data_IF_931735157556
#
_entry.id   IF_931735157556
#
_cell.length_a   1.000
_cell.length_b   1.000
_cell.length_c   1.000
_cell.angle_alpha   90.00
_cell.angle_beta   90.00
_cell.angle_gamma   90.00
#
_symmetry.space_group_name_H-M   'P 1'
#
loop_
_entity.id
_entity.type
_entity.pdbx_description
1 polymer ?
#
# COMPACT_ATOMS: atom_id res chain seq x y z
N UNK A 1 20.36 12.80 25.17
CA UNK A 1 20.10 13.92 24.11
C UNK A 1 20.08 13.42 22.79
N UNK A 2 20.32 13.03 21.93
CA UNK A 2 20.03 12.64 20.46
C UNK A 2 19.09 11.19 20.59
N UNK A 3 18.69 10.30 21.15
CA UNK A 3 18.30 9.68 21.19
C UNK A 3 16.32 10.13 21.58
N UNK A 4 16.97 11.04 22.59
CA UNK A 4 15.15 11.31 23.25
C UNK A 4 14.69 12.95 22.08
N UNK A 5 15.38 13.18 21.39
CA UNK A 5 14.73 13.80 20.65
C UNK A 5 14.61 13.14 19.25
N UNK A 6 15.38 12.27 18.73
CA UNK A 6 14.73 11.33 17.98
C UNK A 6 13.28 10.01 18.15
N UNK A 7 13.02 10.15 19.08
CA UNK A 7 11.42 9.47 19.55
C UNK A 7 10.47 10.65 19.72
N UNK A 8 11.07 11.98 20.17
CA UNK A 8 9.88 12.95 20.04
C UNK A 8 9.56 13.29 18.33
N UNK A 9 10.36 13.26 17.42
CA UNK A 9 10.06 13.42 15.89
C UNK A 9 9.91 12.31 15.32
N UNK A 10 9.85 11.37 15.49
CA UNK A 10 8.82 9.83 15.14
C UNK A 10 7.52 10.34 15.85
N UNK A 11 7.56 10.52 17.10
CA UNK A 11 6.43 10.98 17.70
C UNK A 11 4.96 11.82 17.09
N UNK A 12 5.53 12.76 16.74
CA UNK A 12 5.39 13.91 15.65
C UNK A 12 5.00 13.77 14.20
N UNK A 13 5.84 12.93 13.77
CA UNK A 13 5.91 12.87 12.19
C UNK A 13 4.55 11.72 12.05
N UNK A 14 4.22 10.72 12.72
CA UNK A 14 3.70 9.71 13.10
C UNK A 14 1.70 10.17 12.90
N UNK A 15 1.84 11.27 13.56
CA UNK A 15 0.57 11.90 13.05
C UNK A 15 0.42 12.91 12.11
N UNK A 16 1.84 13.29 11.21
CA UNK A 16 1.35 13.94 10.37
C UNK A 16 1.73 13.18 8.91
N UNK A 17 0.54 12.93 7.88
CA UNK A 17 1.02 11.97 7.10
C UNK A 17 1.85 13.43 5.99
N UNK A 18 2.91 13.20 5.37
CA UNK A 18 3.90 13.92 4.74
C UNK A 18 2.92 13.58 3.19
N UNK A 19 2.88 15.02 2.90
CA UNK A 19 2.00 15.15 1.13
C UNK A 19 2.89 14.01 0.41
N UNK A 20 2.36 13.69 0.01
CA UNK A 20 3.04 12.19 -1.04
C UNK A 20 4.11 12.49 -2.14
N UNK A 21 5.29 12.52 -1.30
CA UNK A 21 6.48 12.89 -1.96
C UNK A 21 6.74 11.67 -2.81
N UNK A 22 7.20 11.61 -3.63
CA UNK A 22 7.17 10.95 -5.02
C UNK A 22 8.81 10.72 -4.17
N UNK A 23 8.85 9.50 -3.71
CA UNK A 23 10.24 8.92 -3.36
C UNK A 23 10.68 8.07 -4.56
N UNK A 24 11.33 8.85 -5.17
CA UNK A 24 12.59 8.24 -6.47
C UNK A 24 12.39 6.62 -6.45
N UNK A 25 11.83 6.11 -7.32
CA UNK A 25 12.37 4.56 -7.59
C UNK A 25 13.11 4.25 -7.34
N UNK A 26 13.74 3.64 -6.18
CA UNK A 26 15.22 3.03 -6.31
C UNK A 26 15.28 1.93 -6.91
N UNK A 27 16.35 1.98 -7.60
CA UNK A 27 16.91 0.71 -8.82
C UNK A 27 16.98 -0.06 -8.26
N UNK A 28 16.30 -0.74 -8.54
CA UNK A 28 16.16 -2.52 -8.38
C UNK A 28 16.94 -3.51 -9.15
N UNK A 29 18.07 -3.64 -7.88
CA UNK A 29 18.67 -4.31 -7.76
C UNK A 29 18.52 -5.80 -8.91
N UNK A 30 19.08 -6.01 -9.89
CA UNK A 30 18.48 -7.43 -10.47
C UNK A 30 18.81 -8.27 -9.69
N UNK A 31 19.90 -8.78 -8.92
CA UNK A 31 20.18 -9.79 -7.54
C UNK A 31 19.57 -9.94 -6.66
N UNK A 32 18.67 -9.24 -6.76
CA UNK A 32 18.00 -8.78 -4.47
C UNK A 32 16.99 -9.62 -4.94
N UNK A 33 16.71 -10.37 -3.62
CA UNK A 33 15.78 -11.33 -3.77
C UNK A 33 14.00 -10.61 -3.98
N UNK A 34 12.95 -10.91 -4.25
CA UNK A 34 12.00 -10.54 -4.47
C UNK A 34 11.22 -10.33 -3.14
N UNK A 35 10.87 -8.77 -2.71
CA UNK A 35 10.03 -8.37 -1.55
C UNK A 35 8.83 -9.19 -1.45
N UNK A 36 8.60 -9.75 -0.05
CA UNK A 36 7.14 -10.50 0.58
C UNK A 36 5.96 -9.65 -0.11
N UNK A 37 4.98 -9.81 -0.58
CA UNK A 37 3.97 -9.13 -0.75
C UNK A 37 3.31 -8.38 0.54
N UNK A 38 2.98 -7.12 0.20
CA UNK A 38 2.64 -6.73 1.40
C UNK A 38 0.93 -6.95 1.58
N UNK A 39 0.44 -6.89 2.44
CA UNK A 39 -1.20 -7.42 2.78
C UNK A 39 -2.25 -6.63 1.93
N UNK A 40 -1.94 -5.53 1.31
CA UNK A 40 -2.15 -4.84 0.20
C UNK A 40 -2.03 -5.83 -1.31
N UNK A 41 -1.20 -6.28 -1.56
CA UNK A 41 -0.74 -7.10 -2.71
C UNK A 41 -1.27 -8.70 -2.68
N UNK A 42 -1.88 -8.94 -1.60
CA UNK A 42 -2.47 -10.35 -1.52
C UNK A 42 -3.62 -9.76 -1.51
N UNK A 43 -4.17 -9.22 -0.85
CA UNK A 43 -5.69 -8.60 -1.40
C UNK A 43 -6.10 -8.22 -2.59
N UNK A 44 -5.23 -7.41 -3.74
CA UNK A 44 -5.55 -7.44 -4.79
C UNK A 44 -5.56 -8.61 -5.64
N UNK A 45 -4.00 -9.40 -4.98
CA UNK A 45 -4.31 -10.89 -5.82
C UNK A 45 -5.54 -11.76 -6.07
N UNK A 46 -6.30 -11.49 -4.62
CA UNK A 46 -7.46 -12.24 -4.67
C UNK A 46 -8.94 -11.34 -5.30
N UNK A 47 -8.75 -10.06 -4.72
CA UNK A 47 -10.00 -9.61 -5.24
C UNK A 47 -9.94 -9.36 -6.88
N UNK A 48 -8.68 -8.95 -8.03
CA UNK A 48 -8.45 -8.50 -8.88
C UNK A 48 -9.56 -9.72 -9.79
N UNK A 49 -9.04 -11.33 -9.29
CA UNK A 49 -10.28 -11.76 -10.42
C UNK A 49 -11.74 -11.85 -10.20
N UNK A 50 -11.94 -11.11 -9.15
CA UNK A 50 -13.98 -10.99 -8.32
C UNK A 50 -14.15 -10.00 -9.43
N UNK A 51 -13.17 -8.76 -9.59
CA UNK A 51 -13.79 -7.64 -10.14
C UNK A 51 -13.85 -7.89 -11.74
N UNK A 52 -12.55 -8.59 -12.20
CA UNK A 52 -11.82 -8.68 -13.73
C UNK A 52 -13.61 -9.98 -14.20
N UNK A 53 -14.02 -10.51 -12.84
CA UNK A 53 -14.89 -11.41 -13.52
C UNK A 53 -16.72 -10.59 -13.92
N UNK A 54 -16.51 -9.45 -12.65
CA UNK A 54 -18.02 -8.59 -12.80
C UNK A 54 -18.18 -7.72 -13.59
N UNK A 55 -16.94 -7.07 -14.20
CA UNK A 55 -16.28 -6.17 -14.96
C UNK A 55 -15.55 -6.49 -16.15
N UNK A 56 -16.16 -7.13 -16.85
CA UNK A 56 -14.66 -7.83 -18.24
C UNK A 56 -14.11 -6.97 -18.95
N UNK A 57 -15.15 -5.73 -18.63
CA UNK A 57 -14.72 -4.38 -20.04
C UNK A 57 -13.10 -3.17 -19.11
N UNK A 58 -13.06 -3.41 -17.62
CA UNK A 58 -12.16 -2.67 -16.76
C UNK A 58 -10.80 -2.59 -17.53
N UNK A 59 -10.11 -1.21 -17.41
CA UNK A 59 -8.80 -1.50 -17.28
C UNK A 59 -8.48 -1.81 -16.21
N UNK A 60 -7.31 -2.59 -16.09
CA UNK A 60 -6.57 -2.61 -15.00
C UNK A 60 -5.98 -1.79 -13.88
N UNK A 61 -5.99 -0.24 -14.76
CA UNK A 61 -5.76 0.83 -13.94
C UNK A 61 -7.50 1.01 -13.22
N UNK A 62 -8.36 1.23 -13.44
CA UNK A 62 -9.28 1.10 -12.98
C UNK A 62 -9.87 0.09 -12.28
N UNK A 63 -9.84 -1.20 -12.16
CA UNK A 63 -9.41 -2.29 -11.39
C UNK A 63 -8.67 -2.07 -10.45
N UNK A 64 -7.82 -1.44 -10.14
CA UNK A 64 -6.26 -1.10 -9.13
C UNK A 64 -7.02 0.11 -8.58
N UNK A 65 -7.36 1.16 -9.59
CA UNK A 65 -7.99 2.14 -8.59
C UNK A 65 -8.99 1.91 -7.42
N UNK A 66 -10.64 1.10 -7.77
CA UNK A 66 -11.79 0.01 -7.46
C UNK A 66 -11.13 -0.72 -5.80
N UNK A 67 -10.34 -1.16 -6.35
CA UNK A 67 -9.42 -1.78 -5.25
C UNK A 67 -8.80 -1.29 -4.09
N UNK A 68 -7.72 -0.10 -4.68
CA UNK A 68 -7.29 1.05 -3.72
C UNK A 68 -8.45 1.79 -3.07
N UNK A 69 -9.63 2.25 -3.28
CA UNK A 69 -10.86 2.47 -2.61
C UNK A 69 -11.02 1.41 -1.71
N UNK A 70 -11.87 0.00 -2.48
CA UNK A 70 -12.01 -0.98 -1.67
C UNK A 70 -11.08 -1.18 -0.10
N UNK A 71 -9.98 -1.30 -0.03
CA UNK A 71 -8.49 -1.45 0.55
C UNK A 71 -8.62 -0.39 1.84
N UNK A 72 -8.79 0.89 1.43
CA UNK A 72 -9.07 2.07 2.12
C UNK A 72 -10.10 2.31 3.25
N UNK A 73 -11.73 1.67 2.70
CA UNK A 73 -12.73 1.23 3.41
C UNK A 73 -12.14 -0.35 4.37
N UNK A 74 -12.08 -0.97 3.79
CA UNK A 74 -11.89 -2.58 4.61
C UNK A 74 -10.70 -2.41 5.91
N UNK A 75 -10.05 -0.57 5.74
CA UNK A 75 -9.05 -0.58 6.86
C UNK A 75 -9.71 -0.61 8.60
N UNK A 76 -11.20 -0.39 8.51
CA UNK A 76 -11.44 -0.13 9.61
C UNK A 76 -12.00 -1.18 10.10
N UNK A 77 -12.39 -2.86 9.53
CA UNK A 77 -13.20 -3.61 10.00
C UNK A 77 -12.34 -4.89 9.91
N UNK A 78 -11.42 -4.96 8.98
CA UNK A 78 -10.54 -6.36 8.28
C UNK A 78 -9.01 -6.39 7.86
N UNK A 79 -8.51 -5.68 8.73
CA UNK A 79 -6.70 -5.49 8.50
C UNK A 79 -6.04 -6.29 9.56
N UNK A 80 -6.55 -7.77 9.99
CA UNK A 80 -6.15 -8.73 10.17
C UNK A 80 -6.15 -10.68 9.96
N UNK A 81 -4.98 -10.64 9.03
CA UNK A 81 -4.86 -11.79 9.58
C UNK A 81 -4.01 -11.96 10.96
#
# INVERSE_FOLDING_TARGET
MAKVDKARYERETKTSTPPKGETKEKFKDPNAPKRPPSAFFLFCSEYRPKIKGEHPGLSIGDVAKKLGEMWKNTAADNKQP
#
